data_IF_288270188939
#
_entry.id   IF_288270188939
#
_cell.length_a   1.000
_cell.length_b   1.000
_cell.length_c   1.000
_cell.angle_alpha   90.00
_cell.angle_beta   90.00
_cell.angle_gamma   90.00
#
_symmetry.space_group_name_H-M   'P 1'
#
loop_
_entity.id
_entity.type
_entity.pdbx_description
1 polymer ?
#
# COMPACT_ATOMS: atom_id res chain seq x y z
N UNK A 1 -16.37 -10.54 -19.94
CA UNK A 1 -15.59 -10.48 -19.17
C UNK A 1 -15.29 -9.60 -18.19
N UNK A 2 -16.47 -9.19 -17.04
CA UNK A 2 -16.70 -8.22 -16.04
C UNK A 2 -16.02 -9.20 -14.90
N UNK A 3 -14.47 -8.78 -14.73
CA UNK A 3 -14.01 -8.61 -13.00
C UNK A 3 -14.75 -8.30 -12.16
N UNK A 4 -15.24 -8.56 -11.60
CA UNK A 4 -16.35 -8.22 -10.38
C UNK A 4 -16.17 -8.83 -9.26
N UNK A 5 -14.71 -8.42 -9.09
CA UNK A 5 -14.14 -8.59 -7.34
C UNK A 5 -13.08 -7.31 -7.30
N UNK A 6 -13.70 -6.80 -5.81
CA UNK A 6 -14.16 -6.96 -4.72
C UNK A 6 -14.78 -5.65 -3.97
N UNK A 7 -15.54 -5.43 -3.27
CA UNK A 7 -15.52 -4.57 -2.01
C UNK A 7 -15.00 -4.65 -0.70
N UNK A 8 -14.90 -3.30 -0.61
CA UNK A 8 -14.63 -3.01 1.02
C UNK A 8 -13.24 -3.28 1.49
N UNK A 9 -11.98 -2.49 1.18
CA UNK A 9 -11.56 -2.15 3.02
C UNK A 9 -11.21 -0.36 2.80
N UNK A 10 -11.86 0.06 2.99
CA UNK A 10 -11.78 1.75 3.50
C UNK A 10 -11.21 1.29 5.59
N UNK A 11 -10.35 1.43 6.17
CA UNK A 11 -9.60 1.28 6.69
C UNK A 11 -8.08 1.93 6.73
N UNK A 12 -8.20 3.20 6.52
CA UNK A 12 -7.22 3.82 7.06
C UNK A 12 -6.73 4.00 8.30
N UNK A 13 -6.14 2.46 8.29
CA UNK A 13 -5.52 2.43 10.01
C UNK A 13 -4.35 3.52 10.06
N UNK A 14 -3.87 3.79 11.41
CA UNK A 14 -3.04 5.23 11.12
C UNK A 14 -1.63 4.72 11.58
N UNK A 15 -1.39 3.24 11.43
CA UNK A 15 -0.23 2.68 10.98
C UNK A 15 1.13 3.08 9.95
N UNK A 16 0.41 4.07 9.60
CA UNK A 16 1.79 4.65 8.81
C UNK A 16 3.12 5.80 9.46
N UNK A 17 3.09 5.92 10.86
CA UNK A 17 3.57 6.46 11.61
C UNK A 17 4.80 5.76 11.90
N UNK A 18 5.18 4.22 11.28
CA UNK A 18 6.51 3.43 11.51
C UNK A 18 6.71 2.57 10.51
N UNK A 19 6.69 3.04 8.74
CA UNK A 19 6.91 2.49 8.05
C UNK A 19 8.33 3.15 7.21
N UNK A 20 8.90 2.13 6.88
CA UNK A 20 10.16 3.26 5.70
C UNK A 20 9.78 4.10 4.90
N UNK A 21 10.28 4.67 4.38
CA UNK A 21 10.21 5.29 3.15
C UNK A 21 9.50 4.88 1.80
N UNK A 22 10.33 3.81 1.30
CA UNK A 22 9.34 3.37 0.11
C UNK A 22 7.76 2.58 0.41
N UNK A 23 7.28 2.56 2.05
CA UNK A 23 6.06 1.92 1.66
C UNK A 23 5.13 3.16 1.98
N UNK A 24 5.55 4.10 2.49
CA UNK A 24 5.15 5.38 3.04
C UNK A 24 4.72 6.17 1.44
N UNK A 25 5.74 6.14 0.59
CA UNK A 25 5.40 6.34 -0.91
C UNK A 25 4.39 5.60 -1.23
N UNK A 26 4.27 3.95 -1.11
CA UNK A 26 3.23 3.29 -1.70
C UNK A 26 2.11 3.41 -1.24
N UNK A 27 2.15 3.67 0.19
CA UNK A 27 0.90 4.17 0.80
C UNK A 27 0.08 5.72 0.28
N UNK A 28 1.19 6.41 0.51
CA UNK A 28 0.65 7.39 -0.43
C UNK A 28 -0.17 7.62 -1.75
N UNK A 29 0.61 7.04 -2.46
CA UNK A 29 0.48 6.66 -3.71
C UNK A 29 -0.52 5.51 -4.07
N UNK A 30 -1.23 4.71 -3.34
CA UNK A 30 -2.55 3.73 -2.87
C UNK A 30 -3.99 4.89 -2.72
N UNK A 31 -3.43 6.02 -1.95
CA UNK A 31 -4.25 6.79 -1.21
C UNK A 31 -4.66 7.47 -2.68
N UNK A 32 -3.68 8.09 -3.13
CA UNK A 32 -4.09 9.06 -4.50
C UNK A 32 -4.74 8.28 -5.75
N UNK A 33 -4.35 6.94 -5.96
CA UNK A 33 -5.36 5.96 -6.91
C UNK A 33 -6.64 5.74 -6.21
N UNK A 34 -6.33 5.50 -5.11
CA UNK A 34 -7.95 5.35 -4.43
C UNK A 34 -8.77 6.67 -4.86
N UNK A 35 -8.62 8.34 -4.68
CA UNK A 35 -9.39 9.18 -4.67
C UNK A 35 -9.63 9.43 -6.33
N UNK A 36 -8.65 8.60 -7.32
CA UNK A 36 -8.81 9.41 -8.84
C UNK A 36 -9.78 7.55 -8.77
N UNK A 37 -10.31 6.90 -8.02
CA UNK A 37 -10.87 5.65 -8.44
C UNK A 37 -10.17 4.56 -9.34
N UNK A 38 -8.76 5.25 -9.48
CA UNK A 38 -8.00 4.37 -9.99
C UNK A 38 -7.69 2.36 -8.93
N UNK A 39 -8.49 1.78 -9.54
CA UNK A 39 -8.58 0.54 -8.82
C UNK A 39 -7.75 -0.59 -8.89
N UNK A 40 -6.80 -0.44 -10.35
CA UNK A 40 -5.59 -1.07 -11.13
C UNK A 40 -4.12 -0.53 -9.88
N UNK A 41 -4.34 0.54 -10.23
CA UNK A 41 -2.91 1.69 -9.28
C UNK A 41 -2.99 0.92 -8.10
N UNK A 42 -4.46 1.23 -7.37
CA UNK A 42 -4.19 1.20 -6.13
C UNK A 42 -3.83 -0.49 -5.77
N UNK A 43 -4.10 -1.37 -6.38
CA UNK A 43 -4.32 -2.85 -6.25
C UNK A 43 -2.07 -2.83 -6.27
N UNK A 44 -1.78 -2.57 -7.50
CA UNK A 44 -0.15 -2.60 -7.52
C UNK A 44 0.27 -2.03 -6.53
N UNK A 45 -0.09 -0.73 -6.22
CA UNK A 45 0.85 -0.14 -4.90
C UNK A 45 0.90 -1.00 -3.43
N UNK A 46 -0.07 -2.20 -3.06
CA UNK A 46 -0.48 -2.90 -2.20
C UNK A 46 0.54 -4.03 -2.45
N UNK A 47 0.60 -4.68 -3.46
CA UNK A 47 1.42 -5.73 -4.48
C UNK A 47 2.87 -5.55 -4.01
N UNK A 48 3.20 -4.27 -4.46
CA UNK A 48 4.64 -3.35 -4.26
C UNK A 48 5.11 -3.71 -3.02
N UNK A 49 3.59 -2.91 -1.79
CA UNK A 49 4.04 -3.38 -1.05
C UNK A 49 4.43 -4.52 -0.18
N UNK A 50 3.44 -5.07 0.01
CA UNK A 50 3.80 -6.93 0.46
C UNK A 50 5.18 -7.54 0.10
N UNK A 51 5.56 -7.32 -1.53
CA UNK A 51 6.78 -7.23 -2.40
C UNK A 51 7.87 -7.03 -1.18
N UNK A 52 7.86 -5.91 -1.38
CA UNK A 52 9.19 -4.74 -0.27
C UNK A 52 9.40 -5.08 1.57
N UNK A 53 8.17 -6.03 1.94
CA UNK A 53 8.34 -5.99 3.22
C UNK A 53 8.23 -7.97 2.99
N UNK A 54 8.39 -9.01 2.18
CA UNK A 54 8.42 -9.97 1.78
C UNK A 54 10.01 -10.23 1.35
N UNK A 55 10.48 -9.11 1.08
CA UNK A 55 11.97 -8.87 0.52
C UNK A 55 12.97 -8.74 1.43
N UNK A 56 12.57 -8.03 2.88
CA UNK A 56 13.20 -7.72 3.94
C UNK A 56 13.91 -6.28 3.88
N UNK A 57 13.51 -5.44 2.47
CA UNK A 57 14.25 -4.74 2.10
C UNK A 57 13.61 -3.35 3.31
N UNK A 58 12.43 -3.94 3.76
CA UNK A 58 11.23 -3.14 4.71
C UNK A 58 12.28 -3.07 6.07
N UNK A 59 13.23 -2.24 5.83
CA UNK A 59 13.86 -1.54 7.13
C UNK A 59 13.17 -0.70 8.03
N UNK A 60 11.49 -0.80 8.22
CA UNK A 60 10.85 -0.09 8.82
C UNK A 60 10.79 -0.63 10.76
N UNK A 61 12.15 -0.12 11.10
CA UNK A 61 12.68 -0.61 12.89
C UNK A 61 13.80 -1.08 13.23
N UNK A 62 14.82 -0.70 12.43
CA UNK A 62 16.11 -0.62 13.21
C UNK A 62 16.24 0.84 13.89
N UNK A 63 15.31 0.69 15.15
CA UNK A 63 15.77 1.34 15.72
C UNK A 63 17.44 1.11 16.30
N UNK A 64 18.28 1.50 16.41
CA UNK A 64 19.81 1.26 17.02
C UNK A 64 19.24 0.85 18.42
#
# INVERSE_FOLDING_TARGET
MTHEQQPAQASAAPEEAALCHPCQELALAEAVANAEYDWSRATDCRVLMKRHRESGECVAGQSV
#
